data_IF_736945928403
#
_entry.id   IF_736945928403
#
_cell.length_a   1.000
_cell.length_b   1.000
_cell.length_c   1.000
_cell.angle_alpha   90.00
_cell.angle_beta   90.00
_cell.angle_gamma   90.00
#
_symmetry.space_group_name_H-M   'P 1'
#
loop_
_entity.id
_entity.type
_entity.pdbx_description
1 polymer ?
#
# COMPACT_ATOMS: atom_id res chain seq x y z
N UNK A 1 11.61 12.33 -3.18
CA UNK A 1 11.54 11.46 -4.75
C UNK A 1 12.98 10.44 -4.12
N UNK A 2 13.93 11.55 -3.95
CA UNK A 2 15.40 11.03 -3.69
C UNK A 2 15.64 9.57 -2.55
N UNK A 3 14.82 10.51 -1.63
CA UNK A 3 15.19 8.99 -0.33
C UNK A 3 14.40 7.81 -0.69
N UNK A 4 13.87 7.87 -1.34
CA UNK A 4 13.29 6.18 -1.81
C UNK A 4 13.75 5.46 -2.78
N UNK A 5 15.16 6.14 -3.55
CA UNK A 5 15.91 5.23 -4.00
C UNK A 5 17.03 4.81 -3.63
N UNK A 6 17.78 5.56 -2.35
CA UNK A 6 18.63 5.89 -2.08
C UNK A 6 18.70 4.22 -0.92
N UNK A 7 17.29 4.24 -0.43
CA UNK A 7 16.50 3.35 0.99
C UNK A 7 16.49 2.08 -0.12
N UNK A 8 16.04 1.90 -1.19
CA UNK A 8 16.08 0.52 -2.04
C UNK A 8 17.56 -0.32 -2.12
N UNK A 9 18.52 0.69 -2.63
CA UNK A 9 19.85 1.08 -2.51
C UNK A 9 20.46 0.03 -1.78
N UNK A 10 20.48 0.54 -0.49
CA UNK A 10 20.25 -0.19 1.14
C UNK A 10 20.36 -1.39 1.19
N UNK A 11 18.77 -1.46 1.36
CA UNK A 11 18.14 -2.91 1.45
C UNK A 11 18.78 -3.74 0.70
N UNK A 12 19.02 -3.44 -0.65
CA UNK A 12 19.80 -4.56 -1.84
C UNK A 12 21.41 -4.55 -1.48
N UNK A 13 22.50 -3.78 -0.96
CA UNK A 13 23.57 -4.32 -0.47
C UNK A 13 23.52 -4.93 0.75
N UNK A 14 22.21 -4.49 1.76
CA UNK A 14 22.40 -5.42 3.06
C UNK A 14 22.26 -6.97 3.02
N UNK A 15 21.07 -6.86 1.79
CA UNK A 15 20.93 -8.66 1.93
C UNK A 15 22.08 -9.37 0.91
N UNK A 16 23.05 -8.05 0.08
CA UNK A 16 24.07 -9.11 -0.27
C UNK A 16 25.28 -9.31 0.66
N UNK A 17 25.37 -8.79 1.73
CA UNK A 17 26.17 -8.58 2.20
C UNK A 17 26.22 -9.34 3.85
N UNK A 18 24.51 -9.12 4.28
CA UNK A 18 23.98 -9.97 5.64
C UNK A 18 24.83 -11.36 6.08
N UNK A 19 25.33 -12.15 4.99
CA UNK A 19 25.89 -13.44 5.30
C UNK A 19 27.05 -13.84 5.71
N UNK A 20 27.82 -12.24 5.67
CA UNK A 20 29.11 -12.21 6.19
C UNK A 20 29.06 -11.30 7.33
N UNK A 21 28.04 -10.88 7.52
CA UNK A 21 27.81 -9.82 8.97
C UNK A 21 27.60 -10.56 10.30
N UNK A 22 28.02 -10.48 11.40
CA UNK A 22 28.14 -10.87 12.85
C UNK A 22 26.60 -11.03 12.96
N UNK A 23 25.65 -12.07 13.30
CA UNK A 23 24.31 -12.08 13.90
C UNK A 23 23.87 -10.99 14.74
N UNK A 24 24.85 -10.09 15.46
CA UNK A 24 23.98 -9.19 16.30
C UNK A 24 24.21 -7.77 15.43
N UNK A 25 24.98 -7.45 14.82
CA UNK A 25 25.21 -6.67 13.34
C UNK A 25 24.46 -6.74 12.46
N UNK A 26 24.04 -7.85 11.55
CA UNK A 26 23.10 -8.16 10.95
C UNK A 26 21.73 -7.59 11.42
N UNK A 27 21.12 -8.13 12.50
CA UNK A 27 19.82 -7.82 13.26
C UNK A 27 19.64 -6.23 13.65
N UNK A 28 20.25 -5.45 14.23
CA UNK A 28 20.13 -4.17 14.23
C UNK A 28 20.31 -3.44 13.06
N UNK A 29 21.11 -4.09 11.86
CA UNK A 29 20.95 -3.32 10.60
C UNK A 29 19.68 -2.95 10.06
N UNK A 30 19.08 -4.41 9.74
CA UNK A 30 17.74 -4.84 9.32
C UNK A 30 16.46 -4.03 10.48
N UNK A 31 17.06 -4.23 12.12
CA UNK A 31 15.78 -2.71 12.43
C UNK A 31 16.22 -1.73 12.27
N UNK A 32 17.18 -0.84 12.15
CA UNK A 32 16.90 0.20 11.21
C UNK A 32 17.25 0.42 10.03
N UNK A 33 16.80 -0.60 9.01
CA UNK A 33 16.22 -0.22 7.65
C UNK A 33 14.99 -0.51 7.78
N UNK A 34 13.97 -1.08 8.81
CA UNK A 34 12.85 -1.46 8.61
C UNK A 34 12.35 0.63 9.32
N UNK A 35 12.82 0.70 10.25
CA UNK A 35 12.91 1.69 10.83
C UNK A 35 12.63 3.03 9.72
N UNK A 36 13.71 2.96 9.06
CA UNK A 36 14.01 4.25 7.66
C UNK A 36 12.85 3.96 6.51
N UNK A 37 11.94 2.52 6.47
CA UNK A 37 11.02 2.44 5.71
C UNK A 37 9.45 2.56 6.36
N UNK A 38 9.30 2.57 7.86
CA UNK A 38 8.12 3.12 8.67
C UNK A 38 8.53 4.65 8.44
N UNK A 39 9.60 5.18 8.46
CA UNK A 39 9.68 6.63 8.03
C UNK A 39 9.46 7.28 6.72
N UNK A 40 9.85 6.40 5.95
CA UNK A 40 9.06 6.73 4.47
C UNK A 40 7.74 6.44 4.16
N UNK A 41 6.93 5.78 4.57
CA UNK A 41 5.69 5.13 4.55
C UNK A 41 5.08 6.33 5.22
N UNK A 42 5.44 6.95 6.36
CA UNK A 42 4.95 7.93 7.22
C UNK A 42 4.64 9.47 5.55
N UNK A 43 6.51 9.14 5.27
CA UNK A 43 6.47 10.70 3.92
C UNK A 43 5.94 10.44 2.79
N UNK A 44 4.80 9.15 2.86
CA UNK A 44 3.97 8.88 1.37
C UNK A 44 4.60 7.94 0.57
N UNK A 45 5.42 6.80 1.20
CA UNK A 45 6.26 5.75 0.19
C UNK A 45 4.56 5.26 0.15
N UNK A 46 4.62 4.23 -1.24
CA UNK A 46 3.78 3.20 -1.17
C UNK A 46 3.76 2.04 -0.36
N UNK A 47 3.05 1.61 0.10
CA UNK A 47 2.31 0.79 1.75
C UNK A 47 3.02 -0.49 1.31
N UNK A 48 2.82 -1.10 0.35
CA UNK A 48 2.50 -2.65 -0.02
C UNK A 48 4.40 -2.76 -0.70
N UNK A 49 4.80 -1.74 -1.52
CA UNK A 49 6.32 -1.61 -1.50
C UNK A 49 7.10 -1.53 -0.10
N UNK A 50 6.65 -1.28 0.59
CA UNK A 50 7.41 -0.78 1.74
C UNK A 50 6.96 -2.23 2.68
N UNK A 51 6.37 -2.32 2.31
CA UNK A 51 5.86 -4.07 3.34
C UNK A 51 6.54 -4.94 2.75
N UNK A 52 6.53 -5.18 1.47
CA UNK A 52 7.13 -6.36 0.88
C UNK A 52 9.01 -6.22 1.22
N UNK A 53 9.41 -4.73 1.35
CA UNK A 53 11.09 -4.71 1.99
C UNK A 53 10.90 -5.31 3.19
N UNK A 54 10.46 -4.47 3.92
CA UNK A 54 9.93 -5.42 5.08
C UNK A 54 10.32 -6.70 5.44
N UNK A 55 9.29 -7.75 4.69
CA UNK A 55 9.61 -8.64 4.64
C UNK A 55 10.42 -9.71 4.15
N UNK A 56 11.75 -8.85 3.51
CA UNK A 56 12.92 -9.22 2.85
C UNK A 56 13.76 -9.30 4.02
N UNK A 57 13.63 -8.55 5.38
CA UNK A 57 14.18 -7.81 6.24
C UNK A 57 14.08 -8.91 7.61
N UNK A 58 12.76 -9.46 7.70
CA UNK A 58 12.47 -9.95 8.94
C UNK A 58 13.07 -11.22 9.25
N UNK A 59 13.61 -11.87 8.13
CA UNK A 59 13.91 -13.57 7.97
C UNK A 59 15.37 -13.38 9.36
N UNK A 60 15.99 -11.41 9.01
CA UNK A 60 17.59 -11.51 10.05
C UNK A 60 17.64 -11.09 11.08
N UNK A 61 15.56 -10.76 11.85
CA UNK A 61 15.30 -10.20 12.83
C UNK A 61 14.81 -11.48 13.80
N UNK A 62 13.93 -12.09 12.81
CA UNK A 62 13.50 -13.70 13.58
C UNK A 62 13.36 -14.49 12.51
N UNK A 63 14.27 -15.60 12.44
CA UNK A 63 14.45 -16.52 11.39
C UNK A 63 13.08 -17.38 12.30
N UNK A 64 12.42 -17.77 13.34
CA UNK A 64 11.73 -19.06 13.77
C UNK A 64 10.43 -18.70 12.63
N UNK A 65 10.16 -19.74 12.36
CA UNK A 65 8.73 -19.24 11.34
C UNK A 65 7.43 -18.70 12.38
N UNK A 66 6.97 -19.42 13.21
CA UNK A 66 5.79 -18.70 13.96
C UNK A 66 5.81 -17.04 14.06
N UNK A 67 7.05 -17.16 14.99
CA UNK A 67 7.69 -15.76 15.57
C UNK A 67 7.64 -14.38 14.42
N UNK A 68 8.46 -15.16 13.60
CA UNK A 68 8.57 -14.13 11.64
C UNK A 68 7.20 -13.58 11.66
N UNK A 69 5.75 -14.81 11.40
CA UNK A 69 4.40 -14.15 11.18
C UNK A 69 4.02 -12.90 12.40
N UNK A 70 4.09 -13.41 13.48
CA UNK A 70 3.26 -12.53 14.19
C UNK A 70 4.05 -10.89 13.97
N UNK A 71 6.02 -11.18 14.15
CA UNK A 71 6.50 -10.14 13.70
C UNK A 71 5.81 -9.24 12.50
N UNK A 72 5.64 -9.66 11.66
CA UNK A 72 5.33 -9.16 10.22
C UNK A 72 3.73 -9.01 10.28
N UNK A 73 3.10 -9.20 10.85
CA UNK A 73 1.96 -8.92 11.19
C UNK A 73 1.89 -7.56 11.99
N UNK A 74 2.30 -7.67 12.60
CA UNK A 74 3.02 -6.17 13.56
C UNK A 74 3.11 -5.38 13.10
N UNK A 75 3.93 -5.53 11.80
CA UNK A 75 5.20 -4.22 11.32
C UNK A 75 4.22 -3.99 10.34
N UNK A 76 3.24 -4.75 9.91
CA UNK A 76 2.21 -4.14 8.76
C UNK A 76 1.53 -3.55 9.19
N UNK A 77 0.58 -3.94 10.44
CA UNK A 77 -0.38 -2.85 11.07
C UNK A 77 0.72 -1.49 11.57
N UNK A 78 1.90 -1.35 11.90
CA UNK A 78 2.69 -0.60 12.32
C UNK A 78 2.98 1.07 10.95
N UNK A 79 2.71 -0.05 9.80
CA UNK A 79 2.78 0.59 8.61
C UNK A 79 1.79 1.12 8.32
N UNK A 80 0.56 0.70 8.08
CA UNK A 80 -1.21 1.04 8.27
C UNK A 80 -1.43 2.00 8.79
N UNK A 81 -0.83 2.16 10.58
CA UNK A 81 -1.10 2.93 11.09
C UNK A 81 -0.71 4.37 10.71
N UNK A 82 0.27 4.29 10.16
CA UNK A 82 1.59 5.53 10.10
C UNK A 82 1.05 6.10 8.28
N UNK A 83 0.84 5.38 7.67
CA UNK A 83 0.21 5.56 6.66
C UNK A 83 -0.07 6.59 5.87
N UNK A 84 -0.32 8.01 6.14
CA UNK A 84 -0.90 8.87 5.16
C UNK A 84 -0.34 8.75 3.62
N UNK A 85 -1.83 8.26 3.32
CA UNK A 85 -2.00 8.19 1.43
C UNK A 85 -1.53 9.82 1.04
N UNK A 86 -1.05 10.16 0.12
CA UNK A 86 -0.42 11.20 -0.97
C UNK A 86 -1.60 12.02 -1.32
N UNK A 87 -1.47 13.28 -0.77
CA UNK A 87 -3.18 14.34 -1.41
C UNK A 87 -3.38 14.13 -2.66
N UNK A 88 -4.45 14.39 -3.53
CA UNK A 88 -4.39 14.11 -5.02
C UNK A 88 -3.85 15.71 -5.51
N UNK A 89 -2.75 15.52 -6.69
CA UNK A 89 -2.89 16.42 -7.65
C UNK A 89 -3.78 17.43 -8.26
N UNK A 90 -3.48 18.35 -8.75
CA UNK A 90 -4.70 18.74 -9.56
C UNK A 90 -5.25 18.51 -10.25
N UNK A 91 -4.55 17.27 -11.04
CA UNK A 91 -5.04 16.51 -12.17
C UNK A 91 -5.61 15.75 -11.54
N UNK A 92 -5.06 15.04 -10.49
CA UNK A 92 -5.93 13.66 -10.10
C UNK A 92 -7.31 14.29 -9.08
N UNK A 93 -7.22 15.64 -9.21
CA UNK A 93 -8.31 16.64 -8.01
C UNK A 93 -9.81 16.06 -9.35
N UNK A 94 -9.34 16.96 -10.28
CA UNK A 94 -10.25 16.99 -11.65
C UNK A 94 -10.66 15.33 -12.41
N UNK A 95 -10.09 14.24 -11.84
CA UNK A 95 -10.24 13.00 -12.46
C UNK A 95 -11.49 12.39 -11.32
N UNK A 96 -10.63 12.67 -9.79
CA UNK A 96 -11.48 12.41 -8.78
C UNK A 96 -13.23 12.90 -8.68
N UNK A 97 -12.97 14.60 -9.17
CA UNK A 97 -14.69 14.76 -9.49
C UNK A 97 -15.18 14.34 -10.45
N UNK A 98 -14.57 14.10 -11.96
CA UNK A 98 -15.21 13.56 -12.79
C UNK A 98 -16.12 12.02 -12.71
N UNK A 99 -14.96 11.29 -11.75
CA UNK A 99 -15.58 9.98 -10.73
C UNK A 99 -16.84 10.52 -9.66
N UNK A 100 -16.43 11.16 -9.08
CA UNK A 100 -18.02 11.07 -8.35
C UNK A 100 -18.98 11.46 -8.95
N UNK A 101 -19.29 12.62 -9.78
CA UNK A 101 -20.10 12.79 -11.23
C UNK A 101 -21.33 11.43 -11.44
N UNK A 102 -19.87 11.16 -12.03
CA UNK A 102 -20.56 9.49 -13.08
C UNK A 102 -20.63 8.01 -12.03
N UNK A 103 -19.85 8.16 -10.87
CA UNK A 103 -20.38 7.13 -9.95
C UNK A 103 -21.79 7.46 -9.58
N UNK A 104 -22.45 8.56 -9.26
CA UNK A 104 -23.99 9.07 -8.96
C UNK A 104 -24.77 8.93 -9.98
N UNK A 105 -24.24 8.92 -11.31
CA UNK A 105 -25.22 8.38 -12.17
C UNK A 105 -25.26 6.92 -12.24
N UNK A 106 -24.08 6.43 -12.22
CA UNK A 106 -24.05 4.89 -12.12
C UNK A 106 -24.93 4.13 -10.70
N UNK A 107 -25.12 4.89 -9.86
CA UNK A 107 -25.87 4.53 -8.86
C UNK A 107 -27.46 5.06 -9.00
N UNK A 108 -27.93 5.42 -9.58
CA UNK A 108 -29.07 6.51 -9.48
C UNK A 108 -29.44 5.22 -10.50
N UNK A 109 -28.89 5.39 -11.70
CA UNK A 109 -29.32 3.97 -12.77
C UNK A 109 -29.76 2.74 -12.33
N UNK A 110 -28.73 2.07 -11.79
CA UNK A 110 -29.01 0.96 -11.19
C UNK A 110 -30.02 0.75 -9.72
N UNK A 111 -30.00 1.69 -9.04
CA UNK A 111 -31.55 2.08 -8.16
C UNK A 111 -32.98 2.08 -8.87
N UNK A 112 -32.85 2.77 -9.83
CA UNK A 112 -34.01 2.78 -10.79
C UNK A 112 -34.13 1.54 -11.60
N UNK A 113 -32.96 0.77 -11.77
CA UNK A 113 -33.83 -0.33 -12.90
C UNK A 113 -34.07 -1.66 -12.82
N UNK A 114 -33.16 -1.95 -11.27
CA UNK A 114 -32.94 -3.13 -10.51
C UNK A 114 -33.60 -3.24 -8.95
N UNK A 115 -34.48 -3.72 -8.85
CA UNK A 115 -35.14 -3.69 -7.68
C UNK A 115 -34.84 -4.55 -6.44
N UNK A 116 -33.93 -6.04 -6.75
CA UNK A 116 -33.44 -6.66 -5.96
C UNK A 116 -31.95 -6.08 -4.94
N UNK A 117 -32.04 -5.50 -3.83
CA UNK A 117 -31.04 -5.06 -2.98
C UNK A 117 -29.67 -5.83 -3.34
N UNK A 118 -29.48 -7.21 -3.38
CA UNK A 118 -28.35 -8.15 -3.52
C UNK A 118 -28.08 -7.64 -5.09
N UNK A 119 -28.59 -8.10 -6.09
CA UNK A 119 -28.26 -7.62 -6.96
C UNK A 119 -28.01 -6.04 -7.79
N UNK A 120 -28.34 -5.18 -7.11
CA UNK A 120 -28.05 -3.81 -7.06
C UNK A 120 -26.87 -4.00 -6.09
N UNK A 121 -26.42 -3.95 -5.20
CA UNK A 121 -25.13 -3.77 -4.71
C UNK A 121 -24.15 -4.12 -5.70
N UNK A 122 -24.05 -5.76 -5.84
CA UNK A 122 -23.33 -6.12 -7.01
C UNK A 122 -22.92 -5.35 -8.15
N UNK A 123 -23.96 -5.07 -8.55
CA UNK A 123 -24.30 -4.06 -9.73
C UNK A 123 -23.31 -2.81 -10.07
N UNK A 124 -23.62 -2.25 -8.33
CA UNK A 124 -23.05 -0.87 -8.47
C UNK A 124 -21.52 -1.13 -8.18
N UNK A 125 -21.33 -1.74 -7.68
CA UNK A 125 -19.67 -2.84 -7.56
C UNK A 125 -19.10 -2.76 -8.47
N UNK A 126 -19.25 -3.57 -9.47
CA UNK A 126 -18.83 -3.91 -11.18
C UNK A 126 -18.58 -2.75 -11.42
N UNK A 127 -19.49 -2.11 -11.89
CA UNK A 127 -19.94 -0.52 -12.77
C UNK A 127 -18.63 0.51 -11.95
N UNK A 128 -19.19 0.50 -11.20
CA UNK A 128 -17.79 1.48 -10.31
C UNK A 128 -16.70 1.18 -10.36
N UNK A 129 -16.21 -0.12 -9.86
CA UNK A 129 -14.62 -0.54 -10.65
C UNK A 129 -14.13 -0.70 -11.74
N UNK A 130 -15.29 -0.62 -12.95
CA UNK A 130 -15.17 -0.71 -14.13
C UNK A 130 -14.86 0.72 -14.62
N UNK A 131 -15.49 2.12 -14.18
CA UNK A 131 -15.27 3.45 -13.61
C UNK A 131 -14.27 4.06 -13.34
N UNK A 132 -13.62 3.16 -12.19
CA UNK A 132 -12.37 3.16 -11.60
C UNK A 132 -11.04 3.15 -12.38
N UNK A 133 -11.46 2.02 -13.35
CA UNK A 133 -10.55 1.71 -14.39
C UNK A 133 -10.44 2.50 -15.30
N UNK A 134 -11.59 3.16 -16.09
CA UNK A 134 -11.63 3.51 -17.11
C UNK A 134 -10.79 5.02 -16.83
N UNK A 135 -11.15 5.68 -15.88
CA UNK A 135 -10.93 7.47 -15.27
C UNK A 135 -9.58 7.37 -14.86
N UNK A 136 -9.06 6.42 -14.00
CA UNK A 136 -7.97 6.15 -13.38
C UNK A 136 -6.90 5.24 -14.15
N UNK A 137 -7.16 4.54 -14.85
CA UNK A 137 -6.56 2.96 -15.27
C UNK A 137 -6.08 2.01 -14.23
N UNK A 138 -6.63 2.23 -13.21
CA UNK A 138 -7.01 1.44 -12.01
C UNK A 138 -7.77 0.94 -11.11
N UNK A 139 -7.99 -0.24 -10.77
CA UNK A 139 -9.60 -0.79 -10.08
C UNK A 139 -9.42 0.11 -8.71
N UNK A 140 -8.55 0.40 -7.93
CA UNK A 140 -8.56 0.96 -6.87
C UNK A 140 -7.81 1.64 -6.32
N UNK A 141 -8.12 2.33 -7.15
CA UNK A 141 -6.68 4.46 -6.48
C UNK A 141 -6.58 4.43 -4.94
N UNK A 142 -5.44 4.32 -4.72
CA UNK A 142 -5.43 4.43 -3.41
C UNK A 142 -5.88 6.18 -2.82
N UNK A 143 -5.86 6.99 -3.85
CA UNK A 143 -6.21 8.28 -3.34
C UNK A 143 -8.09 8.58 -2.92
N UNK A 144 -8.50 7.59 -3.66
CA UNK A 144 -9.81 7.64 -3.33
C UNK A 144 -10.45 7.13 -2.18
N UNK A 145 -9.69 6.09 -1.48
CA UNK A 145 -9.53 5.42 0.10
C UNK A 145 -9.57 6.01 0.94
N UNK A 146 -9.15 7.45 1.14
CA UNK A 146 -8.93 8.82 2.08
C UNK A 146 -10.27 8.86 2.75
#
# INVERSE_FOLDING_TARGET
MVESKVLVANITTFSQSASAMPEAERKQRAENLIEEIKSAVAKGANLNQAYAHVQELTPYIEPQPNSLEALNYKLWMELKDSHTPPLPCAAQREQISLYAKASEQVIDEVLDSVEDEEQQHSLIEERLSALRKQIFGMEEPQFLLQ
#
